data_IF_955423748536
#
_entry.id   IF_955423748536
#
_cell.length_a   1.000
_cell.length_b   1.000
_cell.length_c   1.000
_cell.angle_alpha   90.00
_cell.angle_beta   90.00
_cell.angle_gamma   90.00
#
_symmetry.space_group_name_H-M   'P 1'
#
loop_
_entity.id
_entity.type
_entity.pdbx_description
1 polymer ?
#
# COMPACT_ATOMS: atom_id res chain seq x y z
N UNK A 1 -9.40 7.92 -6.56
CA UNK A 1 -9.00 7.16 -5.66
C UNK A 1 -8.41 7.15 -4.51
N UNK A 2 -8.01 8.41 -3.66
CA UNK A 2 -7.76 7.95 -2.36
C UNK A 2 -8.17 9.69 -1.55
N UNK A 3 -7.25 10.18 -0.77
CA UNK A 3 -7.93 11.41 -0.26
C UNK A 3 -9.37 11.50 0.49
N UNK A 4 -9.72 10.29 0.91
CA UNK A 4 -10.77 10.89 2.18
C UNK A 4 -10.41 11.74 3.16
N UNK A 5 -10.41 12.67 2.99
CA UNK A 5 -9.67 13.87 3.65
C UNK A 5 -10.90 14.42 4.90
N UNK A 6 -11.95 14.06 4.32
CA UNK A 6 -13.99 14.05 4.74
C UNK A 6 -13.76 12.66 5.62
N UNK A 7 -14.24 12.63 6.93
CA UNK A 7 -14.47 11.51 7.62
C UNK A 7 -13.89 10.38 7.63
N UNK A 8 -12.45 10.52 7.81
CA UNK A 8 -11.28 9.34 7.70
C UNK A 8 -12.02 8.98 8.42
N UNK A 9 -11.23 7.03 7.93
CA UNK A 9 -11.51 5.96 9.13
C UNK A 9 -10.43 5.25 9.82
N UNK A 10 -9.46 5.69 9.36
CA UNK A 10 -7.96 5.24 9.68
C UNK A 10 -6.99 6.66 9.07
N UNK A 11 -5.73 7.20 10.13
CA UNK A 11 -4.73 7.52 9.80
C UNK A 11 -3.19 6.75 9.29
N UNK A 12 -3.33 6.61 8.12
CA UNK A 12 -2.12 6.29 7.59
C UNK A 12 -0.75 7.02 7.65
N UNK A 13 0.37 6.55 8.75
CA UNK A 13 1.37 7.49 8.97
C UNK A 13 2.80 6.86 8.08
N UNK A 14 3.30 7.60 6.93
CA UNK A 14 4.08 7.35 5.75
C UNK A 14 5.82 7.77 6.17
N UNK A 15 6.20 7.23 5.59
CA UNK A 15 7.36 8.05 5.10
C UNK A 15 7.70 9.11 3.86
N UNK A 16 7.51 9.25 3.11
CA UNK A 16 7.36 10.20 1.79
C UNK A 16 6.67 9.50 0.82
N UNK A 17 5.53 10.87 -0.56
CA UNK A 17 4.95 10.05 -1.34
C UNK A 17 5.74 9.49 -1.94
N UNK A 18 5.29 8.18 -2.43
CA UNK A 18 6.26 7.08 -3.12
C UNK A 18 7.19 8.14 -3.97
N UNK A 19 8.45 7.76 -4.40
CA UNK A 19 9.49 8.56 -5.15
C UNK A 19 9.24 8.42 -6.76
N UNK A 20 8.51 7.29 -7.18
CA UNK A 20 7.70 7.10 -8.99
C UNK A 20 6.53 7.85 -8.57
N UNK A 21 5.34 8.46 -7.91
CA UNK A 21 4.85 9.50 -8.05
C UNK A 21 5.29 10.66 -8.69
N UNK A 22 6.59 10.98 -8.47
CA UNK A 22 7.26 12.35 -9.00
C UNK A 22 7.59 12.36 -10.41
N UNK A 23 7.39 11.01 -10.74
CA UNK A 23 8.13 10.52 -12.31
C UNK A 23 5.84 10.39 -13.05
N UNK A 24 5.43 9.43 -12.36
CA UNK A 24 4.24 8.79 -12.91
C UNK A 24 2.88 9.74 -12.83
N UNK A 25 2.92 10.31 -11.34
CA UNK A 25 1.87 11.99 -11.42
C UNK A 25 0.52 11.16 -11.13
N UNK A 26 -0.36 9.69 -10.88
CA UNK A 26 -0.60 9.16 -11.00
C UNK A 26 -0.72 8.87 -9.20
N UNK A 27 -1.53 9.50 -8.35
CA UNK A 27 -1.72 9.15 -7.10
C UNK A 27 -2.38 7.98 -7.28
N UNK A 28 -3.39 7.86 -7.80
CA UNK A 28 -5.29 7.35 -6.89
C UNK A 28 -4.80 5.97 -7.96
N UNK A 29 -3.81 5.61 -8.46
CA UNK A 29 -3.89 3.86 -9.11
C UNK A 29 -2.68 3.56 -8.87
N UNK A 30 -1.81 4.12 -7.77
CA UNK A 30 -0.72 3.67 -6.77
C UNK A 30 -0.83 2.37 -6.73
N UNK A 31 -0.05 1.07 -6.71
CA UNK A 31 -0.10 -0.02 -6.51
C UNK A 31 -0.38 -0.41 -4.87
N UNK A 32 0.16 0.33 -3.94
CA UNK A 32 0.67 0.29 -2.57
C UNK A 32 -1.15 0.76 -2.46
N UNK A 33 -1.47 2.20 -2.21
CA UNK A 33 -2.97 2.14 -2.18
C UNK A 33 -4.21 1.47 -2.30
N UNK A 34 -3.63 0.99 -3.88
CA UNK A 34 -4.80 -0.19 -4.22
C UNK A 34 -4.51 -1.37 -3.93
N UNK A 35 -3.62 -2.14 -3.24
CA UNK A 35 -3.42 -3.18 -2.73
C UNK A 35 -4.31 -2.78 -1.03
N UNK A 36 -3.71 -1.64 -0.34
CA UNK A 36 -4.52 -1.48 0.65
C UNK A 36 -6.01 -1.18 1.18
N UNK A 37 -6.86 -0.83 -0.29
CA UNK A 37 -8.27 -1.42 -0.58
C UNK A 37 -8.61 -2.31 -0.52
N UNK A 38 -7.56 -3.52 -1.72
CA UNK A 38 -8.13 -5.04 -1.87
C UNK A 38 -7.69 -5.54 -0.42
N UNK A 39 -7.19 -5.36 0.24
CA UNK A 39 -6.62 -6.12 1.86
C UNK A 39 -7.80 -5.31 2.99
N UNK A 40 -8.04 -4.50 2.83
CA UNK A 40 -9.40 -4.09 3.40
C UNK A 40 -10.58 -4.69 3.14
N UNK A 41 -10.79 -4.61 2.08
CA UNK A 41 -11.89 -5.20 1.17
C UNK A 41 -12.00 -6.96 1.56
N UNK A 42 -10.65 -7.72 1.61
CA UNK A 42 -10.28 -9.13 2.19
C UNK A 42 -10.71 -8.72 3.87
N UNK A 43 -10.86 -7.75 4.32
CA UNK A 43 -11.35 -7.77 6.07
C UNK A 43 -12.42 -7.78 6.30
N UNK A 44 -13.25 -7.50 5.14
CA UNK A 44 -14.72 -7.03 4.99
C UNK A 44 -14.82 -5.63 5.34
N UNK A 45 -14.38 -4.83 4.53
CA UNK A 45 -14.97 -3.46 4.15
C UNK A 45 -16.21 -3.56 2.74
N UNK A 46 -16.62 -2.85 3.26
CA UNK A 46 -18.03 -3.11 2.37
C UNK A 46 -18.08 -3.43 0.40
N UNK A 47 -16.92 -2.31 0.42
CA UNK A 47 -16.49 -2.12 -0.99
C UNK A 47 -15.12 -1.42 -1.68
N UNK A 48 -14.25 -1.57 -2.30
CA UNK A 48 -12.94 -0.51 -2.55
C UNK A 48 -13.58 1.14 -2.28
N UNK A 49 -14.80 1.42 -2.83
CA UNK A 49 -15.13 2.95 -2.52
C UNK A 49 -14.96 3.26 -0.92
N UNK A 50 -15.82 2.60 0.29
CA UNK A 50 -15.30 2.31 1.33
C UNK A 50 -13.68 2.23 2.02
N UNK A 51 -13.24 1.73 0.93
CA UNK A 51 -11.93 1.45 1.25
C UNK A 51 -10.56 2.54 1.24
N UNK A 52 -11.04 3.76 0.42
CA UNK A 52 -10.98 4.70 0.40
C UNK A 52 -10.65 5.45 1.33
N UNK A 53 -11.64 5.21 2.33
CA UNK A 53 -11.85 6.35 3.77
C UNK A 53 -11.01 5.61 4.34
N UNK A 54 -10.15 4.79 4.58
CA UNK A 54 -8.50 4.21 4.85
C UNK A 54 -7.38 5.08 4.49
N UNK A 55 -7.65 5.36 3.54
CA UNK A 55 -6.42 6.36 3.04
C UNK A 55 -6.09 8.05 3.52
N UNK A 56 -6.62 8.03 4.75
CA UNK A 56 -5.98 9.53 5.28
C UNK A 56 -4.33 9.29 5.65
N UNK A 57 -3.79 9.64 4.14
CA UNK A 57 -2.30 9.73 4.79
C UNK A 57 -1.66 10.79 4.95
N UNK A 58 -0.79 10.41 6.09
CA UNK A 58 0.02 11.46 6.54
C UNK A 58 1.44 11.47 5.99
N UNK A 59 2.17 11.94 5.07
CA UNK A 59 3.48 12.04 5.05
C UNK A 59 4.69 12.78 5.86
N UNK A 60 5.57 11.56 6.28
CA UNK A 60 6.32 12.29 7.36
C UNK A 60 7.78 13.76 7.09
N UNK A 61 7.77 13.83 5.63
CA UNK A 61 8.31 15.02 4.58
C UNK A 61 7.05 15.30 3.94
N UNK A 62 6.93 16.78 4.18
CA UNK A 62 6.32 17.58 2.88
C UNK A 62 6.61 16.86 1.64
N UNK A 63 5.84 17.26 0.59
CA UNK A 63 6.06 17.30 -1.14
C UNK A 63 7.19 18.27 -1.16
N UNK A 64 7.47 19.63 -1.33
CA UNK A 64 8.23 20.42 -1.17
C UNK A 64 9.70 20.13 -0.29
N UNK A 65 10.12 19.17 0.57
CA UNK A 65 11.71 19.20 1.48
C UNK A 65 12.01 18.90 0.35
N UNK A 66 13.48 19.20 1.09
CA UNK A 66 14.95 19.33 0.23
C UNK A 66 15.40 18.05 0.00
N UNK A 67 15.43 17.02 -1.21
CA UNK A 67 16.22 16.04 -1.35
C UNK A 67 16.80 15.84 -2.45
N UNK A 68 18.00 14.78 -1.49
CA UNK A 68 19.49 13.89 -2.82
C UNK A 68 18.61 13.34 -3.52
N UNK A 69 17.69 13.52 -4.44
CA UNK A 69 17.14 12.69 -5.60
C UNK A 69 17.88 11.21 -5.87
N UNK A 70 17.32 10.34 -5.07
CA UNK A 70 17.60 8.82 -5.26
C UNK A 70 18.76 8.04 -4.37
N UNK A 71 19.40 9.31 -3.02
CA UNK A 71 20.04 7.94 -2.18
C UNK A 71 18.62 7.95 -0.96
N UNK A 72 18.92 6.42 -0.79
CA UNK A 72 18.61 6.09 0.13
C UNK A 72 19.13 5.97 1.85
N UNK A 73 18.07 7.22 1.66
CA UNK A 73 18.56 7.58 3.55
C UNK A 73 18.53 8.66 4.04
N UNK A 74 18.96 9.89 3.06
CA UNK A 74 19.26 11.61 3.16
C UNK A 74 18.39 11.94 3.40
N UNK A 75 17.09 11.62 3.10
CA UNK A 75 16.04 12.71 3.62
C UNK A 75 15.87 13.09 5.09
N UNK A 76 15.93 14.82 5.17
CA UNK A 76 16.08 14.97 6.91
C UNK A 76 14.73 15.28 7.83
N UNK A 77 13.91 13.94 7.68
CA UNK A 77 12.84 13.19 8.66
C UNK A 77 13.31 14.02 9.66
N UNK A 78 13.88 13.34 10.72
CA UNK A 78 14.29 14.14 12.26
C UNK A 78 14.15 15.67 12.37
N UNK A 79 13.99 16.73 10.68
CA UNK A 79 13.73 17.91 10.88
C UNK A 79 12.26 18.29 10.89
N UNK A 80 11.70 18.17 10.33
CA UNK A 80 9.49 18.04 10.36
C UNK A 80 9.17 17.38 11.48
N UNK A 81 9.89 17.29 12.79
CA UNK A 81 8.62 16.66 14.47
C UNK A 81 7.23 18.13 13.60
N UNK A 82 7.45 19.18 14.08
CA UNK A 82 6.46 20.02 13.98
C UNK A 82 5.27 19.99 13.18
N UNK A 83 5.81 20.17 12.00
CA UNK A 83 5.09 19.36 10.90
C UNK A 83 4.29 18.50 10.99
N UNK A 84 4.89 16.96 11.34
CA UNK A 84 4.43 15.92 11.86
C UNK A 84 3.11 15.52 12.48
N UNK A 85 4.04 16.65 13.99
CA UNK A 85 2.82 16.53 14.95
C UNK A 85 1.73 17.47 14.50
N UNK A 86 1.99 18.26 13.92
CA UNK A 86 0.33 19.14 13.90
C UNK A 86 -0.72 18.49 12.32
N UNK A 87 -0.06 17.86 11.35
CA UNK A 87 -0.55 17.06 10.81
C UNK A 87 -1.48 15.80 11.08
N UNK A 88 -0.98 14.95 12.00
CA UNK A 88 -1.44 14.18 12.61
C UNK A 88 -2.67 14.44 13.58
N UNK A 89 -1.86 15.60 14.22
CA UNK A 89 -3.21 16.23 15.31
C UNK A 89 -4.30 16.78 13.99
N UNK A 90 -4.27 17.22 13.17
CA UNK A 90 -5.13 17.73 12.45
C UNK A 90 -6.20 16.24 11.54
N UNK A 91 -5.67 15.48 11.25
CA UNK A 91 -6.24 14.36 11.05
C UNK A 91 -7.24 13.43 11.71
N UNK A 92 -6.77 13.67 13.19
CA UNK A 92 -7.31 12.74 14.26
C UNK A 92 -8.45 14.16 14.84
N UNK A 93 -8.47 15.26 14.64
CA UNK A 93 -9.70 16.12 15.48
C UNK A 93 -10.81 16.22 14.08
N UNK A 94 -11.39 14.90 14.16
CA UNK A 94 -12.54 15.10 13.79
C UNK A 94 -13.97 15.39 14.45
N UNK A 95 -14.42 16.48 13.90
CA UNK A 95 -15.47 17.75 14.33
C UNK A 95 -16.76 17.20 14.52
N UNK A 96 -16.96 15.78 13.79
CA UNK A 96 -18.38 15.25 14.16
C UNK A 96 -18.29 14.25 15.57
N UNK A 97 -16.99 13.66 15.90
CA UNK A 97 -17.10 12.87 17.21
C UNK A 97 -17.34 14.33 18.88
N UNK A 98 -17.69 15.25 18.15
CA UNK A 98 -17.13 16.04 19.85
C UNK A 98 -19.28 15.80 20.79
N UNK A 99 -19.59 14.17 20.76
CA UNK A 99 -20.68 13.92 21.65
C UNK A 99 -20.22 13.59 23.08
N UNK A 100 -19.85 14.46 23.95
CA UNK A 100 -19.65 14.44 25.25
C UNK A 100 -20.89 14.07 25.81
N UNK A 101 -21.42 13.07 26.32
CA UNK A 101 -22.35 12.33 27.13
C UNK A 101 -21.69 11.99 28.81
N UNK A 102 -21.73 13.43 29.59
CA UNK A 102 -21.47 13.95 30.51
C UNK A 102 -22.44 13.07 31.45
N UNK A 103 -24.02 12.15 31.37
CA UNK A 103 -24.19 11.43 31.95
C UNK A 103 -23.78 10.12 32.72
N UNK A 104 -22.67 9.43 31.81
CA UNK A 104 -22.56 8.57 32.09
C UNK A 104 -21.30 7.75 32.86
N UNK A 105 -20.41 9.06 33.07
CA UNK A 105 -19.25 8.77 34.02
C UNK A 105 -17.83 8.36 32.90
N UNK A 106 -18.03 8.25 31.66
CA UNK A 106 -17.15 7.16 30.90
C UNK A 106 -15.60 7.70 30.80
N UNK A 107 -14.63 6.84 30.06
CA UNK A 107 -13.75 7.08 30.11
C UNK A 107 -13.25 8.38 28.79
N UNK A 108 -11.91 9.03 29.06
CA UNK A 108 -11.40 9.64 28.11
C UNK A 108 -11.51 9.26 26.61
N UNK A 109 -12.67 10.30 25.62
CA UNK A 109 -12.80 10.38 24.27
C UNK A 109 -11.59 9.64 23.69
N UNK A 110 -12.09 8.89 21.90
CA UNK A 110 -11.06 8.63 21.23
C UNK A 110 -11.07 9.59 19.78
N UNK A 111 -9.68 8.51 19.05
CA UNK A 111 -9.60 9.27 17.97
C UNK A 111 -10.08 7.98 16.81
N UNK A 112 -10.05 7.78 15.58
CA UNK A 112 -9.73 6.86 14.92
C UNK A 112 -8.72 6.16 14.88
N UNK A 113 -8.19 5.52 14.60
CA UNK A 113 -6.63 4.19 14.74
C UNK A 113 -5.87 5.15 13.49
N UNK A 114 -4.33 4.98 13.71
CA UNK A 114 -3.27 5.28 13.24
C UNK A 114 -2.46 4.13 13.00
N UNK A 115 -1.97 3.55 11.68
CA UNK A 115 -1.38 2.81 11.30
C UNK A 115 -0.09 3.33 10.68
N UNK A 116 1.31 3.21 11.13
CA UNK A 116 2.36 3.26 11.05
C UNK A 116 3.48 2.59 10.18
N UNK A 117 3.92 2.48 9.35
CA UNK A 117 4.18 2.15 8.03
C UNK A 117 5.51 2.21 8.07
N UNK A 118 6.52 1.25 8.05
CA UNK A 118 8.44 1.58 7.58
C UNK A 118 8.93 1.35 8.75
N UNK A 119 10.41 1.86 8.45
CA UNK A 119 11.58 2.16 10.06
C UNK A 119 10.86 2.94 10.59
N UNK A 120 11.89 4.08 9.95
CA UNK A 120 12.21 5.40 10.08
C UNK A 120 10.44 6.05 10.91
N UNK A 121 9.59 5.86 9.77
CA UNK A 121 8.33 6.76 10.70
C UNK A 121 7.46 6.16 11.93
N UNK A 122 8.12 4.51 12.08
CA UNK A 122 7.77 4.45 13.43
C UNK A 122 8.90 4.78 14.38
N UNK A 123 9.93 5.08 14.19
CA UNK A 123 10.95 5.59 14.87
C UNK A 123 10.53 7.25 15.59
N UNK A 124 10.42 7.90 14.64
CA UNK A 124 9.45 9.58 14.59
C UNK A 124 8.27 9.13 15.41
N UNK A 125 7.27 8.44 14.88
CA UNK A 125 5.96 8.29 15.97
C UNK A 125 6.09 8.21 17.60
N UNK A 126 7.09 6.87 17.36
CA UNK A 126 7.09 6.29 19.05
C UNK A 126 7.77 8.46 19.54
N UNK A 127 9.17 8.92 19.25
CA UNK A 127 9.46 9.70 19.85
C UNK A 127 8.52 11.30 20.16
N UNK A 128 7.65 11.24 18.79
CA UNK A 128 6.56 12.31 18.95
C UNK A 128 5.99 12.17 20.22
N UNK A 129 4.91 10.71 19.67
CA UNK A 129 3.70 10.35 20.71
C UNK A 129 3.97 9.68 21.78
N UNK A 130 4.51 8.97 21.94
CA UNK A 130 5.07 7.54 23.16
C UNK A 130 5.92 8.19 24.27
N UNK A 131 5.92 7.47 25.27
CA UNK A 131 6.34 7.95 26.71
C UNK A 131 6.81 6.27 27.43
N UNK A 132 7.92 6.33 28.32
CA UNK A 132 8.15 5.29 29.13
C UNK A 132 6.82 5.04 29.92
N UNK A 133 5.70 5.40 30.11
CA UNK A 133 4.45 4.68 30.77
C UNK A 133 3.25 4.17 29.49
N UNK A 134 4.17 4.60 28.27
CA UNK A 134 3.02 3.67 26.69
C UNK A 134 3.16 2.15 26.81
N UNK A 135 2.10 1.61 26.97
CA UNK A 135 2.30 0.45 26.98
C UNK A 135 2.09 -0.22 25.29
N UNK A 136 3.03 -1.10 24.57
CA UNK A 136 3.21 -1.41 23.26
C UNK A 136 2.76 -3.31 23.58
N UNK A 137 1.85 -3.53 22.93
CA UNK A 137 1.67 -4.94 22.82
C UNK A 137 2.03 -5.64 21.50
N UNK A 138 2.75 -6.99 21.48
CA UNK A 138 3.01 -7.44 20.22
C UNK A 138 2.16 -9.17 20.47
N UNK A 139 2.13 -10.09 19.27
CA UNK A 139 1.63 -11.56 19.29
C UNK A 139 3.39 -11.91 19.64
N UNK A 140 3.14 -12.77 20.59
CA UNK A 140 4.33 -14.17 20.59
C UNK A 140 4.06 -15.42 19.78
N UNK A 141 5.59 -15.88 19.82
CA UNK A 141 5.55 -17.09 18.77
C UNK A 141 4.42 -18.44 19.17
N UNK A 142 3.47 -18.33 20.31
CA UNK A 142 2.44 -18.46 20.50
C UNK A 142 0.85 -18.47 20.28
N UNK A 143 1.13 -17.21 20.09
CA UNK A 143 -0.53 -16.37 19.29
C UNK A 143 -1.45 -15.79 20.71
N UNK A 144 0.03 -15.25 21.56
CA UNK A 144 -0.08 -14.75 22.88
C UNK A 144 -0.02 -13.62 22.60
N UNK A 145 -0.61 -12.47 23.76
CA UNK A 145 -0.57 -11.11 23.64
C UNK A 145 1.08 -10.78 24.53
N UNK A 146 1.95 -10.51 23.94
CA UNK A 146 3.35 -9.76 25.40
C UNK A 146 3.06 -8.52 24.81
N UNK A 147 3.47 -7.80 26.21
CA UNK A 147 3.59 -6.53 26.52
C UNK A 147 5.27 -6.32 26.43
N UNK A 148 5.61 -5.41 25.32
CA UNK A 148 6.72 -5.29 25.15
C UNK A 148 7.52 -3.88 25.59
N UNK A 149 8.74 -4.04 26.32
CA UNK A 149 9.54 -2.99 26.93
C UNK A 149 9.92 -1.57 25.95
N UNK A 150 10.28 -0.20 26.78
CA UNK A 150 10.29 0.76 26.50
C UNK A 150 9.71 1.51 25.44
N UNK A 151 8.37 1.28 25.89
CA UNK A 151 7.18 1.97 24.78
C UNK A 151 7.56 2.63 23.17
N UNK A 152 8.25 1.82 22.24
CA UNK A 152 8.61 2.26 21.17
C UNK A 152 7.41 0.94 20.40
N UNK A 153 6.78 1.58 19.07
CA UNK A 153 6.37 1.30 18.31
C UNK A 153 7.09 0.74 16.97
N UNK A 154 6.98 -1.12 17.08
CA UNK A 154 7.93 -1.49 16.12
C UNK A 154 7.26 -2.56 14.74
N UNK A 155 7.56 -3.40 14.36
CA UNK A 155 6.70 -4.32 13.66
C UNK A 155 5.67 -5.48 13.84
N UNK A 156 4.67 -5.21 13.65
CA UNK A 156 3.49 -6.26 14.39
C UNK A 156 2.94 -5.58 15.92
N UNK A 157 3.65 -4.76 15.79
CA UNK A 157 3.03 -4.18 17.38
C UNK A 157 1.77 -3.19 17.48
N UNK A 158 1.41 -3.01 18.96
CA UNK A 158 0.50 -2.07 18.93
C UNK A 158 -0.31 -1.29 20.15
N UNK A 159 -0.63 -0.32 20.40
CA UNK A 159 -0.47 0.31 21.72
C UNK A 159 -1.50 1.44 21.64
N UNK A 160 -1.31 2.32 22.54
CA UNK A 160 -3.05 3.50 23.34
C UNK A 160 -2.06 4.72 23.32
N UNK A 161 -1.95 5.80 22.49
CA UNK A 161 -1.28 6.79 22.96
C UNK A 161 -2.32 7.50 23.64
N UNK A 162 -2.07 8.70 24.48
CA UNK A 162 -3.05 9.87 24.99
C UNK A 162 -2.40 11.34 25.10
N UNK A 163 -1.02 11.02 24.23
CA UNK A 163 -0.12 11.87 24.12
C UNK A 163 -0.63 12.99 22.15
N UNK A 164 -1.42 11.97 21.51
CA UNK A 164 -1.67 12.65 20.27
C UNK A 164 -2.22 14.00 20.29
N UNK A 165 -3.53 13.63 20.27
CA UNK A 165 -4.03 15.06 20.79
C UNK A 165 -5.10 14.48 22.40
N UNK A 166 -4.86 15.85 22.85
CA UNK A 166 -4.92 16.03 24.47
C UNK A 166 -6.20 15.95 24.80
N UNK A 167 -6.19 15.00 26.15
CA UNK A 167 -7.30 14.64 26.69
C UNK A 167 -7.77 13.25 25.95
N UNK A 168 -7.79 12.96 24.43
CA UNK A 168 -8.32 11.94 23.75
C UNK A 168 -7.33 10.31 24.21
N UNK A 169 -7.71 9.72 23.10
CA UNK A 169 -6.97 8.35 23.23
C UNK A 169 -6.92 7.79 21.43
N UNK A 170 -5.70 7.43 21.44
CA UNK A 170 -5.90 7.18 20.05
C UNK A 170 -4.77 5.84 20.15
N UNK A 171 -5.58 4.61 19.35
CA UNK A 171 -4.96 3.47 18.99
C UNK A 171 -3.99 3.50 17.99
N UNK A 172 -2.64 2.79 18.04
CA UNK A 172 -1.70 2.51 16.95
C UNK A 172 -1.42 1.49 16.50
N UNK A 173 -0.86 1.23 15.42
CA UNK A 173 0.05 0.24 14.99
C UNK A 173 0.95 0.24 14.10
N UNK A 174 2.00 -0.23 14.37
CA UNK A 174 3.14 -0.57 14.07
C UNK A 174 3.31 -1.66 13.07
N UNK A 175 4.03 -1.61 11.07
CA UNK A 175 3.98 -2.48 10.52
C UNK A 175 5.27 -1.98 9.68
N UNK A 176 5.89 -3.02 8.48
CA UNK A 176 6.21 -2.72 7.78
C UNK A 176 5.55 -1.94 6.59
N UNK A 177 6.40 -1.47 6.17
CA UNK A 177 6.02 -0.56 4.68
C UNK A 177 5.43 -1.37 3.42
N UNK A 178 3.84 -1.62 3.21
CA UNK A 178 3.28 -1.97 2.19
C UNK A 178 4.02 -2.79 0.85
N UNK A 179 4.67 -1.93 0.71
CA UNK A 179 5.33 -2.39 -0.58
C UNK A 179 6.90 -2.96 -0.53
N UNK A 180 7.23 -3.19 0.59
CA UNK A 180 8.17 -4.66 1.09
C UNK A 180 7.69 -5.81 0.68
N UNK A 181 6.08 -6.26 0.77
CA UNK A 181 5.70 -7.10 -0.24
C UNK A 181 5.94 -7.17 -1.75
N UNK A 182 6.41 -6.32 -2.42
CA UNK A 182 6.72 -6.36 -3.83
C UNK A 182 8.04 -6.66 -3.80
N UNK A 183 9.01 -6.37 -3.21
CA UNK A 183 10.40 -6.30 -3.21
C UNK A 183 10.51 -7.91 -2.74
N UNK A 184 9.86 -8.22 -1.48
CA UNK A 184 9.46 -9.83 -1.14
C UNK A 184 9.01 -10.66 -2.26
N UNK A 185 8.60 -10.23 -3.07
CA UNK A 185 7.76 -11.18 -4.09
C UNK A 185 8.57 -11.01 -5.57
N UNK A 186 9.19 -9.93 -6.03
CA UNK A 186 10.13 -9.90 -6.91
C UNK A 186 11.47 -9.84 -7.36
N UNK A 187 12.41 -9.34 -6.55
CA UNK A 187 13.30 -9.46 -6.16
C UNK A 187 14.09 -10.51 -5.58
N UNK A 188 13.50 -11.56 -5.57
CA UNK A 188 14.45 -12.70 -5.20
C UNK A 188 15.10 -12.80 -3.70
N UNK A 189 15.20 -13.76 -2.95
CA UNK A 189 15.95 -13.91 -1.49
C UNK A 189 17.48 -12.97 -1.38
N UNK A 190 17.21 -12.43 -0.07
CA UNK A 190 18.96 -12.10 0.00
C UNK A 190 20.11 -12.65 -0.01
N UNK A 191 20.87 -12.55 -0.91
CA UNK A 191 22.23 -13.51 -0.76
C UNK A 191 22.54 -13.43 -2.46
N UNK A 192 21.31 -13.57 -2.91
CA UNK A 192 21.54 -13.70 -4.44
C UNK A 192 22.65 -12.91 -5.52
N UNK A 193 23.56 -12.44 -6.22
CA UNK A 193 23.58 -11.78 -6.71
C UNK A 193 22.91 -10.82 -7.68
N UNK A 194 23.17 -9.47 -7.44
CA UNK A 194 22.33 -8.41 -8.34
C UNK A 194 22.01 -8.64 -10.08
N UNK A 195 22.69 -9.69 -10.23
CA UNK A 195 22.71 -10.31 -11.98
C UNK A 195 21.08 -11.61 -12.03
N UNK A 196 21.30 -12.17 -10.38
CA UNK A 196 20.05 -13.17 -10.37
C UNK A 196 19.39 -12.46 -9.56
N UNK A 197 18.75 -11.48 -9.17
CA UNK A 197 17.85 -11.00 -8.23
C UNK A 197 17.10 -10.01 -9.62
N UNK A 198 15.80 -10.16 -9.32
CA UNK A 198 14.86 -9.83 -9.91
C UNK A 198 14.80 -8.15 -9.66
N UNK A 199 13.42 -7.53 -10.56
CA UNK A 199 13.57 -5.74 -10.28
C UNK A 199 11.83 -6.24 -10.09
N UNK A 200 11.22 -4.82 -9.30
CA UNK A 200 9.73 -4.79 -9.06
C UNK A 200 9.16 -4.18 -10.37
N UNK A 201 8.30 -4.72 -10.86
CA UNK A 201 7.55 -4.03 -11.53
C UNK A 201 7.63 -5.09 -13.09
N UNK A 202 8.07 -5.86 -12.53
CA UNK A 202 8.18 -7.21 -13.88
C UNK A 202 7.15 -7.82 -14.10
N UNK A 203 6.24 -8.04 -12.75
CA UNK A 203 4.82 -8.93 -13.29
C UNK A 203 5.40 -10.47 -13.25
N UNK A 204 6.75 -10.77 -12.28
CA UNK A 204 6.84 -12.20 -12.17
C UNK A 204 6.96 -12.27 -11.21
N UNK A 205 6.75 -13.40 -10.46
CA UNK A 205 7.12 -13.65 -8.89
C UNK A 205 8.46 -14.58 -9.22
N UNK A 206 9.80 -13.84 -8.49
CA UNK A 206 10.64 -14.75 -8.90
C UNK A 206 10.77 -16.11 -7.72
N UNK A 207 11.49 -17.61 -8.78
CA UNK A 207 10.95 -18.24 -8.29
C UNK A 207 11.94 -19.07 -7.49
N UNK A 208 13.07 -18.42 -6.78
CA UNK A 208 14.01 -18.94 -5.48
C UNK A 208 12.74 -18.72 -4.45
N UNK A 209 11.69 -18.28 -3.76
CA UNK A 209 11.28 -18.20 -2.60
C UNK A 209 10.78 -19.83 -1.76
N UNK A 210 11.81 -20.28 -1.21
CA UNK A 210 11.22 -21.21 -0.08
C UNK A 210 13.10 -21.25 0.49
N UNK A 211 13.71 -20.10 0.38
CA UNK A 211 15.07 -20.20 1.15
C UNK A 211 14.74 -19.62 3.08
N UNK A 212 15.60 -21.06 3.71
CA UNK A 212 15.19 -20.81 5.18
C UNK A 212 15.27 -19.28 6.27
N UNK A 213 15.93 -18.10 5.90
CA UNK A 213 16.38 -17.04 6.34
C UNK A 213 16.04 -16.01 5.45
N UNK A 214 15.06 -16.20 5.18
CA UNK A 214 14.04 -14.91 3.94
C UNK A 214 12.28 -15.39 4.70
N UNK A 215 11.80 -14.00 5.09
CA UNK A 215 10.30 -14.66 5.33
C UNK A 215 9.08 -14.57 3.74
N UNK A 216 8.77 -15.88 3.86
CA UNK A 216 8.12 -16.09 2.67
C UNK A 216 6.87 -15.34 2.60
N UNK A 217 6.37 -15.00 0.99
CA UNK A 217 5.62 -14.22 -0.03
C UNK A 217 4.36 -14.58 1.05
N UNK A 218 3.56 -15.75 1.39
CA UNK A 218 3.10 -15.78 2.04
C UNK A 218 2.72 -15.54 3.48
N UNK A 219 3.65 -15.83 4.40
CA UNK A 219 3.66 -14.75 5.64
C UNK A 219 3.87 -13.26 5.71
N UNK A 220 4.47 -12.63 4.97
CA UNK A 220 4.27 -11.42 4.55
C UNK A 220 2.74 -10.82 3.59
N UNK A 221 2.07 -11.70 3.12
CA UNK A 221 0.66 -11.01 2.97
C UNK A 221 0.14 -11.55 4.19
N UNK A 222 0.40 -12.46 4.97
CA UNK A 222 -0.43 -12.85 5.78
C UNK A 222 -0.25 -11.88 7.13
N UNK A 223 0.68 -11.39 7.35
CA UNK A 223 0.98 -9.84 7.92
C UNK A 223 0.44 -8.84 7.86
N UNK A 224 0.47 -8.03 6.28
CA UNK A 224 -0.19 -6.94 5.50
C UNK A 224 -2.10 -7.73 5.69
N UNK A 225 -2.26 -8.36 5.71
CA UNK A 225 -3.82 -8.67 6.12
C UNK A 225 -4.22 -8.44 7.32
N UNK A 226 -3.42 -9.12 8.44
CA UNK A 226 -3.31 -8.50 9.85
C UNK A 226 -3.38 -7.06 10.34
N UNK A 227 -2.82 -6.55 9.07
CA UNK A 227 -2.58 -4.76 9.17
C UNK A 227 -3.90 -4.59 9.03
N UNK A 228 -4.43 -5.04 7.91
CA UNK A 228 -5.99 -4.48 6.99
C UNK A 228 -7.04 -4.80 8.16
N UNK A 229 -6.73 -5.72 8.60
CA UNK A 229 -8.05 -6.25 9.57
C UNK A 229 -7.89 -5.55 11.03
N UNK A 230 -6.93 -5.08 11.89
CA UNK A 230 -6.74 -4.23 12.87
C UNK A 230 -7.47 -2.94 12.13
N UNK A 231 -6.91 -2.50 11.55
CA UNK A 231 -7.01 -1.19 10.68
C UNK A 231 -8.75 -1.04 10.62
N UNK A 232 -9.47 -2.42 10.30
CA UNK A 232 -10.89 -2.31 10.05
C UNK A 232 -11.67 -2.24 11.62
N UNK A 233 -11.65 -3.26 12.24
CA UNK A 233 -11.70 -3.64 13.44
C UNK A 233 -11.97 -2.26 14.16
N UNK A 234 -10.74 -1.82 14.34
CA UNK A 234 -10.37 -0.52 15.25
C UNK A 234 -11.13 0.89 14.78
N UNK A 235 -11.69 1.04 13.55
CA UNK A 235 -12.54 1.99 13.02
C UNK A 235 -13.49 1.83 12.65
N UNK A 236 -14.42 0.30 12.80
CA UNK A 236 -15.62 0.29 13.34
C UNK A 236 -15.80 0.65 14.65
N UNK A 237 -14.69 0.05 15.83
CA UNK A 237 -15.40 0.47 16.83
C UNK A 237 -13.70 0.66 17.53
N UNK A 238 -13.15 2.22 17.91
CA UNK A 238 -12.19 2.69 18.53
C UNK A 238 -11.78 2.24 20.10
N UNK A 239 -13.15 1.52 20.64
CA UNK A 239 -13.46 1.50 22.15
C UNK A 239 -12.56 -0.18 22.54
N UNK A 240 -12.42 -0.60 21.59
CA UNK A 240 -11.91 -2.09 21.78
C UNK A 240 -10.28 -2.46 22.37
N UNK A 241 -9.72 -3.06 22.67
CA UNK A 241 -8.70 -3.21 23.23
C UNK A 241 -7.70 -3.40 21.78
N UNK A 242 -7.19 -2.65 21.53
CA UNK A 242 -6.08 -2.95 20.14
C UNK A 242 -5.37 -4.24 20.17
N UNK A 243 -4.86 -4.69 21.80
CA UNK A 243 -3.80 -5.48 21.44
C UNK A 243 -4.85 -6.71 21.29
N UNK A 244 -6.20 -6.93 21.96
CA UNK A 244 -7.03 -7.85 21.78
C UNK A 244 -7.39 -7.84 20.33
N UNK A 245 -7.65 -7.09 19.56
CA UNK A 245 -8.47 -7.13 18.01
C UNK A 245 -6.65 -7.69 17.07
N UNK A 246 -5.85 -7.02 17.64
CA UNK A 246 -4.83 -8.07 16.99
C UNK A 246 -4.71 -9.27 17.44
N UNK A 247 -4.63 -9.62 18.27
CA UNK A 247 -4.69 -11.23 18.72
C UNK A 247 -5.93 -12.26 18.13
N UNK A 248 -6.77 -11.16 17.71
CA UNK A 248 -8.47 -12.13 16.99
C UNK A 248 -7.98 -11.97 15.60
N UNK A 249 -7.20 -10.93 14.68
CA UNK A 249 -6.69 -10.58 13.24
C UNK A 249 -5.92 -11.31 12.70
N UNK A 250 -4.70 -12.06 13.69
CA UNK A 250 -3.46 -12.75 14.26
C UNK A 250 -4.18 -14.01 13.56
N UNK A 251 -5.00 -14.73 14.89
CA UNK A 251 -5.74 -16.30 15.02
C UNK A 251 -6.57 -15.94 13.64
N UNK A 252 -7.55 -14.97 12.60
CA UNK A 252 -8.05 -15.43 11.93
C UNK A 252 -7.38 -15.75 10.61
N UNK A 253 -6.10 -14.59 10.04
CA UNK A 253 -5.18 -15.03 9.30
C UNK A 253 -4.23 -16.16 9.20
N UNK A 254 -3.84 -16.50 10.39
CA UNK A 254 -2.87 -17.61 10.77
C UNK A 254 -4.04 -19.13 10.74
N UNK A 255 -5.24 -18.76 10.64
CA UNK A 255 -6.11 -20.44 10.18
C UNK A 255 -5.61 -20.85 8.88
N UNK A 256 -5.31 -21.92 8.74
CA UNK A 256 -5.14 -22.96 7.51
C UNK A 256 -6.28 -22.44 6.34
N UNK A 257 -7.60 -22.72 6.84
CA UNK A 257 -8.92 -22.06 6.36
C UNK A 257 -8.94 -20.78 5.45
N UNK A 258 -7.90 -19.43 5.67
CA UNK A 258 -7.59 -18.56 5.07
C UNK A 258 -6.60 -18.94 3.76
N UNK A 259 -5.70 -20.04 3.74
CA UNK A 259 -5.18 -20.11 2.56
C UNK A 259 -5.45 -19.97 1.00
N UNK A 260 -6.65 -19.88 0.87
CA UNK A 260 -7.78 -19.65 -0.64
C UNK A 260 -7.53 -18.56 -0.57
N UNK A 261 -7.79 -17.51 0.22
CA UNK A 261 -8.01 -15.91 0.16
C UNK A 261 -6.35 -15.67 0.37
N UNK A 262 -5.38 -16.14 0.83
CA UNK A 262 -3.74 -15.88 1.52
C UNK A 262 -2.89 -15.77 -0.34
N UNK A 263 -3.69 -17.23 -0.82
CA UNK A 263 -2.54 -17.52 -2.17
C UNK A 263 -3.27 -17.29 -3.12
N UNK A 264 -4.42 -16.48 -3.00
CA UNK A 264 -5.16 -15.76 -4.53
C UNK A 264 -4.45 -14.55 -4.28
N UNK A 265 -4.75 -13.45 -3.14
CA UNK A 265 -3.66 -12.20 -3.08
C UNK A 265 -2.27 -12.15 -3.76
N UNK A 266 -1.32 -13.22 -3.00
CA UNK A 266 -0.04 -13.92 -3.39
C UNK A 266 0.23 -13.82 -4.95
N UNK A 267 -0.71 -14.61 -6.00
CA UNK A 267 -0.55 -14.37 -7.03
C UNK A 267 -0.89 -13.33 -7.41
N UNK A 268 -2.04 -12.72 -6.86
CA UNK A 268 -2.29 -11.33 -7.86
C UNK A 268 -1.22 -9.97 -7.60
N UNK A 269 -0.92 -10.03 -6.56
CA UNK A 269 -0.61 -8.41 -6.17
C UNK A 269 1.25 -8.82 -6.39
N UNK A 270 1.44 -10.46 -6.31
CA UNK A 270 2.88 -10.70 -7.17
C UNK A 270 2.92 -10.49 -8.87
N UNK A 271 1.98 -10.53 -9.58
CA UNK A 271 2.03 -10.33 -10.56
C UNK A 271 2.28 -8.85 -11.28
N UNK A 272 2.09 -7.86 -10.21
CA UNK A 272 2.37 -7.00 -10.46
C UNK A 272 3.43 -6.08 -11.76
N UNK A 273 2.97 -5.38 -12.81
CA UNK A 273 3.86 -5.34 -13.97
C UNK A 273 3.69 -3.72 -13.37
N UNK A 274 4.84 -3.26 -14.08
CA UNK A 274 5.12 -1.48 -14.74
C UNK A 274 6.08 -1.42 -15.26
N UNK A 275 6.78 -1.40 -16.55
CA UNK A 275 7.84 -1.43 -17.06
C UNK A 275 9.15 0.42 -16.93
N UNK A 276 8.52 1.06 -15.97
CA UNK A 276 9.12 2.67 -15.93
C UNK A 276 10.73 1.89 -14.98
N UNK A 277 11.12 0.84 -14.64
CA UNK A 277 12.59 1.08 -14.06
C UNK A 277 13.62 0.29 -14.92
N UNK A 278 13.57 0.27 -15.85
CA UNK A 278 14.60 -0.27 -16.49
C UNK A 278 15.85 0.28 -16.16
N UNK A 279 16.97 -0.38 -15.83
CA UNK A 279 18.45 -0.06 -15.33
C UNK A 279 18.54 1.22 -14.81
N UNK A 280 17.55 2.11 -13.66
CA UNK A 280 17.73 2.82 -12.86
C UNK A 280 17.51 4.49 -13.16
N UNK A 281 17.19 4.45 -14.41
CA UNK A 281 17.47 5.75 -15.42
C UNK A 281 15.58 5.41 -15.44
N UNK A 282 14.20 6.52 -14.60
CA UNK A 282 12.95 6.42 -14.99
C UNK A 282 13.27 7.00 -16.43
N UNK A 283 12.70 6.58 -17.51
CA UNK A 283 11.67 6.91 -18.88
C UNK A 283 11.07 8.01 -18.38
N UNK A 284 11.27 9.56 -18.60
CA UNK A 284 9.79 10.49 -18.72
C UNK A 284 9.39 9.77 -20.50
N UNK A 285 8.40 9.31 -20.25
CA UNK A 285 7.80 8.92 -21.55
C UNK A 285 6.87 10.03 -22.07
N UNK A 286 7.15 9.95 -23.41
CA UNK A 286 6.56 11.36 -24.24
C UNK A 286 4.65 11.13 -23.59
N UNK A 287 4.44 10.15 -23.85
CA UNK A 287 3.09 9.38 -23.43
C UNK A 287 2.76 9.21 -21.96
N UNK A 288 1.91 9.92 -20.99
CA UNK A 288 1.54 9.25 -19.72
C UNK A 288 0.78 8.21 -19.94
N UNK A 289 -0.26 7.74 -20.65
CA UNK A 289 -0.59 6.74 -20.54
C UNK A 289 0.43 4.77 -21.08
N UNK A 290 1.49 5.45 -20.91
CA UNK A 290 2.44 4.51 -20.89
C UNK A 290 2.92 3.39 -19.56
N UNK A 291 2.24 4.84 -18.70
CA UNK A 291 2.87 4.77 -17.40
C UNK A 291 1.62 3.92 -16.15
N UNK A 292 0.59 3.30 -16.96
CA UNK A 292 -0.42 2.24 -16.05
C UNK A 292 0.71 1.53 -15.28
N UNK A 293 0.04 1.02 -14.19
CA UNK A 293 0.21 -0.22 -13.16
C UNK A 293 -0.74 -1.41 -13.51
N UNK A 294 -0.64 -2.51 -13.93
CA UNK A 294 -1.38 -4.01 -14.13
C UNK A 294 -0.58 -4.68 -13.74
N UNK A 295 -1.78 -5.53 -13.32
CA UNK A 295 -1.58 -6.70 -12.59
C UNK A 295 -2.05 -7.86 -13.47
N UNK A 296 -1.27 -8.90 -13.77
CA UNK A 296 -1.25 -9.44 -15.15
C UNK A 296 -2.09 -10.94 -15.19
N UNK A 297 -2.34 -10.91 -13.58
CA UNK A 297 -3.94 -11.71 -13.67
C UNK A 297 -4.79 -11.28 -12.54
N UNK A 298 -6.12 -11.18 -12.78
CA UNK A 298 -7.10 -10.50 -11.62
C UNK A 298 -7.00 -11.47 -10.35
N UNK A 299 -7.65 -10.53 -9.21
CA UNK A 299 -7.67 -11.78 -8.34
C UNK A 299 -8.24 -12.81 -8.32
N UNK A 300 -10.11 -13.04 -9.13
CA UNK A 300 -10.52 -14.00 -9.26
C UNK A 300 -9.77 -15.32 -10.29
N UNK A 301 -8.94 -14.44 -11.33
CA UNK A 301 -7.97 -15.52 -11.71
C UNK A 301 -6.65 -16.36 -11.14
N UNK A 302 -6.98 -15.50 -9.90
CA UNK A 302 -5.24 -15.58 -9.48
C UNK A 302 -5.94 -17.04 -8.45
N UNK A 303 -7.41 -16.78 -7.83
CA UNK A 303 -8.45 -17.78 -7.05
C UNK A 303 -7.88 -19.09 -7.87
N UNK A 304 -8.38 -19.19 -8.88
CA UNK A 304 -9.11 -19.91 -10.06
C UNK A 304 -7.76 -20.78 -10.10
N UNK A 305 -6.51 -20.05 -10.57
CA UNK A 305 -4.55 -20.78 -10.84
C UNK A 305 -4.54 -21.08 -9.45
N UNK A 306 -4.85 -20.74 -8.24
CA UNK A 306 -4.87 -21.42 -6.69
C UNK A 306 -5.50 -22.44 -6.76
N UNK A 307 -6.51 -22.45 -6.97
CA UNK A 307 -7.44 -23.94 -6.64
C UNK A 307 -7.10 -24.95 -7.66
N UNK A 308 -6.70 -24.65 -8.81
CA UNK A 308 -6.50 -25.60 -9.93
C UNK A 308 -5.11 -26.51 -9.66
N UNK A 309 -3.64 -25.84 -8.77
CA UNK A 309 -3.02 -26.16 -8.56
C UNK A 309 -3.13 -26.76 -6.50
N UNK A 310 -4.24 -27.16 -5.90
CA UNK A 310 -4.21 -27.24 -5.00
C UNK A 310 -3.61 -26.54 -4.00
N UNK A 311 -3.26 -25.07 -4.28
CA UNK A 311 -3.00 -23.96 -3.54
C UNK A 311 -1.43 -24.29 -2.92
N UNK A 312 -0.93 -24.76 -4.27
CA UNK A 312 1.01 -25.19 -4.08
C UNK A 312 1.25 -23.98 -4.76
N UNK A 313 2.17 -23.10 -3.84
CA UNK A 313 3.09 -21.75 -4.53
C UNK A 313 3.87 -21.85 -5.74
N UNK A 314 4.32 -23.16 -5.29
CA UNK A 314 5.85 -23.11 -6.46
C UNK A 314 5.17 -23.54 -8.31
N UNK A 315 3.90 -24.19 -7.88
CA UNK A 315 3.04 -24.48 -8.92
C UNK A 315 2.28 -23.57 -9.75
N UNK A 316 1.95 -22.56 -8.81
CA UNK A 316 0.69 -21.09 -8.89
C UNK A 316 1.99 -20.56 -9.83
N UNK A 317 3.21 -20.29 -8.84
CA UNK A 317 4.25 -19.49 -9.53
C UNK A 317 4.69 -19.88 -11.10
N UNK A 318 5.19 -20.76 -10.92
CA UNK A 318 5.44 -21.71 -12.30
C UNK A 318 4.09 -21.41 -13.54
N UNK A 319 2.87 -21.95 -13.25
CA UNK A 319 1.78 -21.48 -14.41
C UNK A 319 1.95 -19.85 -14.29
N UNK A 320 1.94 -19.17 -13.34
CA UNK A 320 2.07 -17.77 -13.83
C UNK A 320 2.57 -17.78 -14.92
N UNK A 321 3.97 -17.39 -14.80
CA UNK A 321 5.23 -17.38 -15.63
C UNK A 321 4.67 -17.87 -16.92
N UNK A 322 4.28 -19.46 -17.09
CA UNK A 322 3.70 -20.35 -18.18
C UNK A 322 2.77 -19.07 -19.33
N UNK A 323 1.63 -18.64 -18.35
CA UNK A 323 0.85 -17.56 -19.08
C UNK A 323 1.55 -16.22 -19.71
N UNK A 324 2.37 -15.98 -18.34
CA UNK A 324 3.16 -14.49 -19.04
C UNK A 324 4.48 -14.50 -20.14
N UNK A 325 4.55 -15.97 -20.79
CA UNK A 325 5.60 -16.41 -21.65
C UNK A 325 5.07 -16.65 -22.90
N UNK A 326 3.43 -17.47 -23.11
CA UNK A 326 3.41 -17.47 -24.41
C UNK A 326 1.90 -18.89 -24.40
N UNK A 327 1.47 -19.15 -23.75
CA UNK A 327 0.51 -19.78 -24.05
C UNK A 327 -0.62 -20.01 -25.00
N UNK A 328 0.02 -20.25 -26.16
CA UNK A 328 -0.95 -19.76 -27.03
C UNK A 328 -2.55 -20.74 -27.27
N UNK A 329 -3.07 -20.20 -26.90
CA UNK A 329 -4.40 -20.55 -26.34
C UNK A 329 -5.51 -19.46 -26.27
N UNK A 330 -6.52 -19.06 -27.52
CA UNK A 330 -7.70 -18.29 -27.51
C UNK A 330 -7.93 -17.25 -26.07
N UNK A 331 -7.71 -15.72 -26.95
CA UNK A 331 -8.35 -14.20 -26.51
C UNK A 331 -10.12 -14.36 -26.47
N UNK A 332 -10.63 -14.70 -25.52
CA UNK A 332 -12.23 -14.61 -25.23
C UNK A 332 -12.40 -12.88 -24.61
N UNK A 333 -11.94 -12.60 -25.72
CA UNK A 333 -12.19 -10.51 -25.25
C UNK A 333 -13.81 -10.31 -24.93
N UNK A 334 -14.35 -9.79 -23.64
CA UNK A 334 -15.67 -9.73 -23.16
C UNK A 334 -16.02 -8.50 -24.09
N UNK A 335 -17.25 -9.00 -24.86
CA UNK A 335 -17.78 -7.57 -25.73
C UNK A 335 -18.14 -6.22 -25.01
N UNK A 336 -17.78 -5.33 -25.40
CA UNK A 336 -18.36 -3.84 -24.73
C UNK A 336 -19.40 -3.96 -24.95
N UNK A 337 -20.46 -3.77 -24.20
CA UNK A 337 -22.22 -4.04 -24.41
C UNK A 337 -22.42 -2.11 -24.69
N UNK A 338 -22.22 -1.75 -25.79
CA UNK A 338 -22.69 -0.68 -26.62
C UNK A 338 -24.07 -0.92 -26.47
N UNK A 339 -24.28 0.52 -26.13
CA UNK A 339 -25.94 0.99 -25.94
C UNK A 339 -26.23 1.72 -26.93
N UNK A 340 -27.29 1.31 -28.12
CA UNK A 340 -27.56 1.74 -29.46
C UNK A 340 -28.07 3.45 -29.12
N UNK A 341 -27.93 4.36 -29.55
CA UNK A 341 -28.60 5.46 -30.05
C UNK A 341 -28.13 6.02 -31.66
N UNK A 342 -29.07 7.11 -31.94
CA UNK A 342 -28.89 8.18 -33.08
C UNK A 342 -27.75 8.28 -34.15
N UNK A 343 -28.06 7.53 -35.39
CA UNK A 343 -27.38 7.68 -36.00
C UNK A 343 -27.84 8.74 -37.14
N UNK A 344 -26.71 9.83 -38.07
CA UNK A 344 -27.42 10.22 -39.00
C UNK A 344 -26.10 10.78 -39.95
N UNK A 345 -25.97 10.38 -41.43
CA UNK A 345 -24.97 11.10 -41.92
C UNK A 345 -24.75 12.40 -42.25
N UNK A 346 -23.37 13.36 -42.46
CA UNK A 346 -23.13 14.38 -43.75
C UNK A 346 -21.71 13.86 -43.92
N UNK A 347 -21.34 14.19 -44.95
CA UNK A 347 -20.57 14.05 -45.85
C UNK A 347 -19.49 15.02 -45.93
N UNK A 348 -18.05 15.07 -45.81
CA UNK A 348 -17.20 16.10 -47.47
C UNK A 348 -17.03 17.56 -46.86
N UNK A 349 -15.74 17.71 -46.50
CA UNK A 349 -14.69 18.65 -47.36
C UNK A 349 -13.56 18.02 -47.37
N UNK A 350 -12.73 18.45 -48.42
CA UNK A 350 -11.31 18.04 -49.12
C UNK A 350 -10.59 19.49 -48.43
N UNK A 351 -9.98 18.98 -47.86
CA UNK A 351 -8.32 20.00 -47.82
C UNK A 351 -7.27 19.58 -48.38
N UNK A 352 -6.85 19.61 -49.43
CA UNK A 352 -5.43 19.67 -49.82
C UNK A 352 -4.53 20.88 -49.89
N UNK A 353 -3.74 21.20 -49.22
CA UNK A 353 -2.47 22.11 -49.60
C UNK A 353 -1.10 21.67 -49.05
N UNK A 354 -0.42 22.02 -49.58
CA UNK A 354 0.95 21.46 -49.67
C UNK A 354 1.97 23.38 -49.49
N UNK A 355 3.14 22.84 -49.03
CA UNK A 355 4.29 23.42 -49.19
C UNK A 355 5.42 23.67 -48.26
N UNK A 356 6.53 22.85 -48.28
CA UNK A 356 8.12 23.37 -48.35
C UNK A 356 8.31 24.70 -47.16
N UNK A 357 9.35 23.98 -46.49
CA UNK A 357 10.11 25.33 -45.43
C UNK A 357 10.83 25.59 -46.34
N UNK A 358 11.70 26.64 -45.27
CA UNK A 358 13.55 26.01 -45.98
C UNK A 358 14.09 26.23 -44.36
N UNK A 359 15.18 25.42 -44.27
CA UNK A 359 16.24 25.63 -43.03
C UNK A 359 16.97 26.71 -42.82
N UNK A 360 16.89 27.15 -41.64
CA UNK A 360 18.36 28.14 -41.25
C UNK A 360 17.73 28.21 -39.99
N UNK A 361 19.26 28.50 -38.88
CA UNK A 361 20.48 27.72 -38.96
C UNK A 361 21.35 28.84 -37.87
N UNK A 362 21.68 27.83 -36.73
CA UNK A 362 22.65 28.54 -35.72
C UNK A 362 22.65 30.00 -35.00
N UNK A 363 22.60 29.54 -33.57
CA UNK A 363 23.13 30.87 -32.93
C UNK A 363 23.84 30.14 -31.51
N UNK A 364 24.97 30.46 -31.26
CA UNK A 364 25.71 29.98 -29.70
C UNK A 364 25.51 31.22 -29.17
N UNK A 365 24.75 31.18 -28.01
CA UNK A 365 25.59 32.14 -26.27
C UNK A 365 25.68 31.47 -25.42
N UNK A 366 27.07 31.28 -25.05
CA UNK A 366 26.90 30.71 -23.86
C UNK A 366 27.84 32.33 -22.61
N UNK A 367 27.28 32.41 -21.36
CA UNK A 367 27.82 32.47 -20.52
C UNK A 367 27.25 32.71 -19.19
#
# INVERSE_FOLDING_TARGET
>A
HGLSLARPRCVQFFHYPPIRLLALRNYLDDPVPRRCEELLVANGVPSPEEARRFEAVMDSCPIGASDEQGQLGTIPIDEFYDYQAAQTRLLLEDPADTVYDNRKGWKKPQTIPVVVYGQHPKRVFSKLFLDERTKVYAINGQGEIEARPNGVIDDDTVCVASNIIPGKKTAAMGSTHPYAFYGTAQVGPFGLSAKQQGTIGQGFIHPAYNQKNCESIASRMIRDLIVAGWQASMADNPKQQPEKVLQQVTQHWQDPAQRPTVMAHVIHQGSLWYPCLDQGKIPVPDDPQTLCFEWKVSLADAAALCQQHNYDLAACITALHQLATGGAAATAKPAASGSAAGGTSRKAAKGKSSKTGPKKAVAKRTR
#
